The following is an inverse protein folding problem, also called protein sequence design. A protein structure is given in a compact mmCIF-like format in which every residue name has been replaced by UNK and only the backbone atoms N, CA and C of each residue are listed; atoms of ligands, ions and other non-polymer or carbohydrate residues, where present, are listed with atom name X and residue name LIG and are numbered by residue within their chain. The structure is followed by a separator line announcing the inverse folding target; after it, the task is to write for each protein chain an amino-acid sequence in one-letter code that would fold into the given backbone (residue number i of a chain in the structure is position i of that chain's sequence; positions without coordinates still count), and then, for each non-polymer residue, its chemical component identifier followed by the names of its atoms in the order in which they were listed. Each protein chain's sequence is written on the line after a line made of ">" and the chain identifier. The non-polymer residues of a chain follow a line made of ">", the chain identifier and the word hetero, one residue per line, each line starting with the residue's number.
data_IF_203979708102
#
_entry.id   IF_203979708102
#
_cell.length_a   1.000
_cell.length_b   1.000
_cell.length_c   1.000
_cell.angle_alpha   90.00
_cell.angle_beta   90.00
_cell.angle_gamma   90.00
#
_symmetry.space_group_name_H-M   'P 1'
#
loop_
_entity.id
_entity.type
_entity.pdbx_description
1 polymer ?
#
# COMPACT_ATOMS: atom_id res chain seq x y z
N UNK A 1 61.11 13.41 30.01
CA UNK A 1 60.55 13.09 31.51
C UNK A 1 59.30 14.50 31.46
N UNK A 2 58.05 13.63 31.28
CA UNK A 2 57.07 14.13 31.42
C UNK A 2 56.13 13.94 32.72
N UNK A 3 55.84 15.03 33.25
CA UNK A 3 55.76 14.60 34.86
C UNK A 3 53.88 14.91 34.81
N UNK A 4 53.43 14.01 34.98
CA UNK A 4 51.51 13.84 35.09
C UNK A 4 51.19 14.02 36.24
N UNK A 5 50.86 15.56 36.31
CA UNK A 5 49.47 16.09 36.77
C UNK A 5 48.32 14.63 37.61
N UNK A 6 48.31 14.49 38.59
CA UNK A 6 46.81 13.77 38.93
C UNK A 6 46.23 14.56 39.72
N UNK A 7 44.83 15.45 39.50
CA UNK A 7 43.70 16.04 40.26
C UNK A 7 42.95 14.42 40.43
N UNK A 8 42.52 14.73 42.16
CA UNK A 8 41.47 14.32 42.38
C UNK A 8 40.35 15.33 42.83
N UNK A 9 39.04 14.65 42.27
CA UNK A 9 37.97 15.71 43.07
C UNK A 9 37.03 14.63 43.97
N UNK A 10 36.85 14.87 45.46
CA UNK A 10 36.02 14.43 45.78
C UNK A 10 34.32 14.63 45.97
N UNK A 11 33.28 13.84 45.81
CA UNK A 11 32.09 14.05 45.95
C UNK A 11 31.76 13.39 46.88
N UNK A 12 31.07 14.23 47.78
CA UNK A 12 30.47 13.38 49.19
C UNK A 12 28.83 13.82 49.42
N UNK A 13 28.55 12.52 49.06
CA UNK A 13 27.27 12.59 49.05
C UNK A 13 26.50 11.21 50.98
N UNK A 14 25.93 12.47 51.23
CA UNK A 14 25.07 11.57 52.36
C UNK A 14 24.18 11.41 52.63
N UNK A 15 24.62 9.70 52.72
CA UNK A 15 23.13 9.08 53.14
C UNK A 15 23.81 7.96 53.68
N UNK A 16 22.75 7.67 54.95
CA UNK A 16 23.49 6.65 55.98
C UNK A 16 23.73 4.85 55.58
N UNK A 17 24.90 4.61 55.92
CA UNK A 17 25.27 3.62 55.87
C UNK A 17 26.37 2.65 55.24
N UNK A 18 27.81 2.02 54.85
CA UNK A 18 28.78 2.60 55.23
C UNK A 18 29.72 2.25 53.58
N UNK A 19 30.72 3.33 54.09
CA UNK A 19 31.83 3.88 53.21
C UNK A 19 32.41 2.95 51.87
N UNK A 20 31.80 3.26 50.51
CA UNK A 20 32.46 2.38 49.20
C UNK A 20 32.50 3.60 48.50
N UNK A 21 34.39 3.63 48.65
CA UNK A 21 34.93 4.35 47.81
C UNK A 21 35.52 3.89 46.57
N UNK A 22 34.38 4.73 45.68
CA UNK A 22 34.66 4.09 44.37
C UNK A 22 35.91 4.97 43.76
N UNK A 23 37.11 4.62 43.48
CA UNK A 23 37.74 5.46 42.55
C UNK A 23 37.92 5.67 41.24
N UNK A 24 36.79 6.68 40.42
CA UNK A 24 36.84 7.50 39.58
C UNK A 24 38.22 7.30 39.01
N UNK A 25 38.82 6.99 37.62
CA UNK A 25 40.12 7.66 37.10
C UNK A 25 39.47 8.42 35.67
N UNK A 26 39.31 9.60 35.75
CA UNK A 26 39.74 10.32 34.37
C UNK A 26 40.24 10.61 33.71
N UNK A 27 40.46 9.96 32.53
CA UNK A 27 42.05 10.23 31.79
C UNK A 27 41.90 11.65 30.53
N UNK A 28 41.94 12.24 30.76
CA UNK A 28 41.55 13.44 30.31
C UNK A 28 43.05 13.47 29.14
N UNK A 29 42.50 13.47 27.98
CA UNK A 29 44.00 13.14 26.98
C UNK A 29 43.99 14.70 26.53
N UNK A 30 44.69 15.75 26.98
CA UNK A 30 44.37 16.95 25.75
C UNK A 30 45.36 17.12 25.00
N UNK A 31 45.23 16.45 23.69
CA UNK A 31 46.13 16.99 22.51
C UNK A 31 45.91 18.12 21.50
N UNK A 32 46.52 19.42 21.78
CA UNK A 32 46.31 20.57 21.23
C UNK A 32 46.75 20.29 19.60
N UNK A 33 47.02 19.47 18.98
CA UNK A 33 47.18 19.32 17.70
C UNK A 33 46.33 18.12 16.67
N UNK A 34 45.04 17.66 17.89
CA UNK A 34 44.25 17.11 16.96
C UNK A 34 43.62 17.91 15.33
N UNK A 35 44.35 17.63 14.47
CA UNK A 35 43.33 17.39 13.25
C UNK A 35 41.95 17.50 13.52
N UNK A 36 41.02 18.72 13.48
CA UNK A 36 39.56 18.14 13.47
C UNK A 36 39.38 17.44 12.44
N UNK A 37 39.34 16.11 12.26
CA UNK A 37 38.77 15.27 11.12
C UNK A 37 37.48 16.14 11.34
N UNK A 38 37.29 16.49 9.63
CA UNK A 38 36.34 17.08 9.36
C UNK A 38 35.16 16.23 9.55
N UNK A 39 33.90 16.28 10.17
CA UNK A 39 32.87 16.07 10.46
C UNK A 39 32.10 15.83 8.75
N UNK A 40 32.16 14.39 8.30
CA UNK A 40 31.69 14.06 7.33
C UNK A 40 29.84 14.53 7.75
N UNK A 41 29.60 15.68 7.49
CA UNK A 41 28.06 15.66 7.38
C UNK A 41 27.49 14.67 6.94
N UNK A 42 27.11 13.97 6.91
CA UNK A 42 25.56 12.48 6.99
C UNK A 42 24.80 13.30 6.43
N UNK A 43 24.91 13.62 4.70
CA UNK A 43 23.96 14.37 3.81
C UNK A 43 22.70 13.39 3.58
N UNK A 44 21.85 13.82 4.39
CA UNK A 44 20.38 13.53 4.22
C UNK A 44 19.69 13.68 2.90
N UNK A 45 20.19 13.03 1.92
CA UNK A 45 19.33 12.92 0.07
C UNK A 45 18.00 13.38 0.54
N UNK A 46 17.41 14.50 0.76
CA UNK A 46 16.52 15.14 0.48
C UNK A 46 16.06 16.16 -0.57
N UNK A 47 17.20 15.90 -1.57
CA UNK A 47 17.45 16.97 -2.42
C UNK A 47 16.10 17.32 -3.37
N UNK A 48 15.01 16.90 -3.47
CA UNK A 48 13.68 17.23 -4.41
C UNK A 48 12.54 17.01 -3.65
N UNK A 49 12.04 16.19 -2.95
CA UNK A 49 11.24 15.84 -1.91
C UNK A 49 10.22 17.16 -1.21
N UNK A 50 11.27 17.91 -0.67
CA UNK A 50 10.76 18.98 0.40
C UNK A 50 10.22 20.35 -0.41
N UNK A 51 11.16 20.56 -0.95
CA UNK A 51 10.98 22.13 -1.43
C UNK A 51 9.88 22.22 -2.38
N UNK A 52 9.21 21.11 -3.14
CA UNK A 52 8.21 21.21 -4.04
C UNK A 52 6.42 21.01 -3.13
N UNK A 53 6.86 20.55 -1.99
CA UNK A 53 5.54 20.43 -1.14
C UNK A 53 5.60 21.09 -0.15
N UNK A 54 6.88 22.22 0.11
CA UNK A 54 6.57 22.37 2.06
C UNK A 54 5.44 24.15 1.95
N UNK A 55 4.87 24.18 1.00
CA UNK A 55 4.24 25.19 1.19
C UNK A 55 2.90 25.22 1.25
N UNK A 56 2.20 24.01 1.83
CA UNK A 56 0.49 24.01 2.30
C UNK A 56 0.65 23.31 4.18
N UNK A 57 -0.32 24.65 4.33
CA UNK A 57 0.09 24.20 6.17
C UNK A 57 -1.09 23.15 6.16
N UNK A 58 -1.66 22.24 5.44
CA UNK A 58 -2.49 21.06 5.86
C UNK A 58 -1.94 19.46 5.48
N UNK A 59 -1.47 19.13 6.38
CA UNK A 59 -0.45 17.89 6.04
C UNK A 59 -1.90 16.72 6.70
N UNK A 60 -2.41 16.00 5.92
CA UNK A 60 -3.06 15.26 6.11
C UNK A 60 -2.76 13.63 6.47
N UNK A 61 -2.96 13.76 7.63
CA UNK A 61 -2.58 12.58 8.64
C UNK A 61 -3.00 11.33 7.95
N UNK A 62 -1.78 10.00 7.37
CA UNK A 62 -2.73 8.80 7.29
C UNK A 62 -4.10 8.38 8.21
N UNK A 63 -3.90 8.47 9.00
CA UNK A 63 -5.36 8.22 10.06
C UNK A 63 -6.54 9.39 9.96
N UNK A 64 -6.19 10.51 9.43
CA UNK A 64 -7.27 11.51 8.87
C UNK A 64 -8.12 11.08 7.50
N UNK A 65 -6.95 10.37 6.72
CA UNK A 65 -7.15 10.48 5.53
C UNK A 65 -7.93 9.19 5.27
N UNK A 66 -7.74 7.86 5.90
CA UNK A 66 -8.45 6.90 5.89
C UNK A 66 -9.73 6.88 6.92
N UNK A 67 -10.37 8.28 7.13
CA UNK A 67 -11.81 8.43 7.75
C UNK A 67 -12.59 8.87 6.17
N UNK A 68 -11.97 8.96 4.82
CA UNK A 68 -12.49 9.28 4.04
C UNK A 68 -12.77 7.92 3.40
N UNK A 69 -14.20 7.72 3.12
CA UNK A 69 -14.63 6.03 2.89
C UNK A 69 -14.08 6.03 1.31
N UNK A 70 -13.86 6.36 0.48
CA UNK A 70 -12.91 6.71 -0.86
C UNK A 70 -11.70 6.03 -0.72
N UNK A 71 -10.95 6.65 0.05
CA UNK A 71 -9.36 6.13 0.29
C UNK A 71 -9.09 4.93 1.05
N UNK A 72 -10.06 5.11 2.16
CA UNK A 72 -10.02 3.76 2.87
C UNK A 72 -10.40 2.23 1.59
N UNK A 73 -11.42 2.61 0.97
CA UNK A 73 -11.53 1.54 0.08
C UNK A 73 -10.64 1.41 -1.03
N UNK A 74 -10.08 2.14 -1.71
CA UNK A 74 -9.10 2.02 -2.39
C UNK A 74 -7.70 1.56 -2.16
N UNK A 75 -7.70 1.60 -0.78
CA UNK A 75 -6.12 0.96 -0.21
C UNK A 75 -6.58 -0.03 0.36
N UNK A 76 -7.70 -0.54 0.93
CA UNK A 76 -8.50 -1.73 0.69
C UNK A 76 -8.48 -2.74 -0.25
N UNK A 77 -9.07 -2.38 -1.43
CA UNK A 77 -8.73 -3.59 -2.33
C UNK A 77 -7.72 -3.63 -2.67
N UNK A 78 -6.77 -2.59 -2.92
CA UNK A 78 -5.35 -2.85 -3.67
C UNK A 78 -4.96 -4.14 -2.28
N UNK A 79 -4.78 -3.81 -1.24
CA UNK A 79 -3.98 -4.04 -0.38
C UNK A 79 -4.16 -5.88 -0.25
N UNK A 80 -5.74 -6.10 -0.26
CA UNK A 80 -6.41 -7.15 -0.56
C UNK A 80 -6.26 -7.98 -1.13
N UNK A 81 -5.96 -7.12 -2.52
CA UNK A 81 -5.92 -7.72 -3.80
C UNK A 81 -4.63 -8.42 -3.85
N UNK A 82 -3.28 -7.78 -3.54
CA UNK A 82 -2.14 -8.28 -3.30
C UNK A 82 -2.06 -9.50 -2.41
N UNK A 83 -2.51 -9.29 -1.06
CA UNK A 83 -2.23 -9.94 -0.11
C UNK A 83 -3.04 -11.75 0.02
N UNK A 84 -4.06 -11.35 -1.06
CA UNK A 84 -4.48 -12.85 -1.46
C UNK A 84 -3.49 -14.08 -2.47
N UNK A 85 -2.82 -13.15 -3.12
CA UNK A 85 -2.03 -13.86 -3.83
C UNK A 85 -0.89 -14.58 -3.54
N UNK A 86 -0.90 -15.72 -3.61
CA UNK A 86 0.30 -16.83 -3.08
C UNK A 86 1.40 -16.41 -3.97
N UNK A 87 2.39 -15.91 -2.86
CA UNK A 87 4.08 -15.86 -3.83
C UNK A 87 4.99 -16.60 -3.86
N UNK A 88 5.44 -17.43 -4.59
CA UNK A 88 6.00 -18.99 -5.20
C UNK A 88 7.38 -18.09 -5.68
N UNK A 89 8.54 -18.93 -4.80
CA UNK A 89 9.65 -18.78 -5.74
C UNK A 89 9.83 -19.84 -6.70
N UNK A 90 10.50 -19.88 -7.76
CA UNK A 90 10.85 -20.81 -8.78
C UNK A 90 12.37 -20.79 -8.64
N UNK A 91 12.94 -22.20 -9.07
CA UNK A 91 14.10 -22.71 -9.26
C UNK A 91 14.13 -22.65 -10.80
N UNK A 92 14.77 -22.16 -11.67
CA UNK A 92 15.40 -21.91 -13.14
C UNK A 92 16.27 -22.67 -13.61
N UNK A 93 16.67 -23.39 -14.22
CA UNK A 93 17.48 -24.42 -14.54
C UNK A 93 18.55 -23.59 -15.74
N UNK A 94 19.36 -24.11 -16.34
CA UNK A 94 19.72 -23.63 -17.15
C UNK A 94 19.21 -23.77 -18.64
N UNK A 95 18.44 -24.27 -18.76
CA UNK A 95 17.25 -24.45 -20.31
C UNK A 95 16.35 -23.04 -19.99
N UNK A 96 16.08 -22.94 -18.44
CA UNK A 96 15.22 -21.57 -18.35
C UNK A 96 14.00 -22.45 -18.10
N UNK A 97 13.62 -23.07 -17.79
CA UNK A 97 12.09 -23.81 -17.23
C UNK A 97 12.07 -23.53 -15.79
N UNK A 98 10.74 -22.98 -15.27
CA UNK A 98 10.75 -22.86 -13.69
C UNK A 98 9.77 -23.92 -13.10
N UNK A 99 10.52 -24.22 -12.09
CA UNK A 99 9.99 -25.52 -11.21
C UNK A 99 9.87 -24.79 -9.64
N UNK A 100 8.19 -24.84 -9.41
CA UNK A 100 8.04 -24.48 -7.80
C UNK A 100 9.29 -24.84 -6.77
N UNK A 101 9.68 -23.92 -6.21
CA UNK A 101 10.75 -24.19 -5.12
C UNK A 101 10.73 -24.67 -3.85
N UNK A 102 9.20 -25.23 -3.68
CA UNK A 102 8.68 -25.99 -1.99
C UNK A 102 9.40 -26.27 -1.14
N UNK A 103 10.55 -26.79 -1.13
CA UNK A 103 11.63 -27.05 -0.11
C UNK A 103 12.48 -26.00 0.27
N UNK A 104 12.78 -24.59 -0.11
CA UNK A 104 13.28 -23.54 0.35
C UNK A 104 12.80 -23.32 1.30
N UNK A 105 13.69 -22.66 2.35
CA UNK A 105 13.37 -22.04 3.30
C UNK A 105 12.62 -21.24 3.82
N UNK A 106 12.47 -20.26 2.51
CA UNK A 106 11.90 -19.04 2.08
C UNK A 106 10.18 -19.37 1.86
N UNK A 107 10.09 -20.58 0.93
CA UNK A 107 8.73 -20.86 0.78
C UNK A 107 8.11 -20.55 1.83
N UNK A 108 8.21 -21.57 3.13
CA UNK A 108 7.45 -21.05 4.14
C UNK A 108 7.04 -19.97 4.48
N UNK A 109 8.45 -19.04 4.49
CA UNK A 109 8.08 -17.83 4.97
C UNK A 109 7.32 -16.64 3.92
N UNK A 110 7.32 -16.87 3.10
CA UNK A 110 6.43 -16.05 1.61
C UNK A 110 5.17 -16.93 1.83
N UNK A 111 4.66 -17.70 1.86
CA UNK A 111 3.46 -18.60 1.64
C UNK A 111 2.70 -18.96 3.07
N UNK A 112 3.26 -18.65 4.50
CA UNK A 112 2.49 -19.26 5.79
C UNK A 112 2.47 -18.70 6.59
N UNK A 113 4.16 -18.39 6.99
CA UNK A 113 4.25 -17.51 8.28
C UNK A 113 6.14 -16.52 8.38
N UNK A 114 5.18 -15.58 8.15
CA UNK A 114 7.13 -14.57 8.36
C UNK A 114 7.17 -14.19 9.05
N UNK A 115 6.49 -14.33 10.41
CA UNK A 115 7.28 -14.27 11.78
C UNK A 115 5.96 -15.13 12.47
N UNK A 116 6.33 -15.34 13.86
CA UNK A 116 5.08 -15.49 15.11
C UNK A 116 4.24 -14.69 15.52
N UNK A 117 4.02 -13.38 14.70
CA UNK A 117 2.75 -12.79 15.26
C UNK A 117 2.08 -12.04 13.64
N UNK A 118 2.28 -12.59 12.62
CA UNK A 118 1.31 -12.29 11.76
C UNK A 118 1.27 -13.62 10.38
N UNK A 119 0.21 -13.92 10.05
CA UNK A 119 0.14 -14.43 8.72
C UNK A 119 0.75 -13.64 7.63
N UNK A 120 0.65 -14.94 6.46
CA UNK A 120 1.13 -14.33 5.40
C UNK A 120 0.39 -12.87 4.63
N UNK A 121 -0.53 -13.28 5.14
CA UNK A 121 -2.02 -12.29 4.22
C UNK A 121 -2.17 -10.79 5.32
N UNK A 122 -1.72 -11.28 6.75
CA UNK A 122 -1.81 -9.90 7.30
C UNK A 122 -0.68 -8.99 7.18
N UNK A 123 0.33 -9.68 6.89
CA UNK A 123 2.25 -8.78 6.53
C UNK A 123 1.98 -8.12 5.41
N UNK A 124 1.82 -9.12 4.08
CA UNK A 124 1.75 -8.41 2.67
C UNK A 124 0.59 -7.66 2.86
N UNK A 125 -0.81 -7.30 3.91
CA UNK A 125 -1.90 -6.24 3.46
C UNK A 125 -0.69 -4.85 3.98
N UNK A 126 -0.52 -5.05 5.41
CA UNK A 126 0.40 -4.31 6.04
C UNK A 126 1.19 -3.61 5.30
N UNK A 127 1.95 -4.16 4.95
CA UNK A 127 3.21 -3.86 4.10
C UNK A 127 2.53 -3.06 3.05
N UNK A 128 1.67 -3.20 1.74
CA UNK A 128 1.23 -2.73 0.67
C UNK A 128 0.40 -1.56 1.29
N UNK A 129 -0.47 -1.73 2.57
CA UNK A 129 -1.09 -0.55 3.02
C UNK A 129 -0.07 0.50 3.68
N UNK A 130 1.07 0.06 4.05
CA UNK A 130 2.46 1.35 4.30
C UNK A 130 2.66 1.92 3.20
N UNK A 131 2.84 1.17 1.98
CA UNK A 131 3.21 1.74 0.81
C UNK A 131 2.61 3.06 0.22
N UNK A 132 1.14 2.16 -0.12
CA UNK A 132 0.16 3.19 -0.76
C UNK A 132 0.13 4.78 0.51
N UNK A 133 -0.12 4.91 1.56
CA UNK A 133 -0.03 5.28 2.26
C UNK A 133 0.93 6.30 2.69
N UNK A 134 2.17 5.83 3.25
CA UNK A 134 3.20 6.55 3.33
C UNK A 134 4.24 6.73 2.23
N UNK A 135 4.03 6.00 0.97
CA UNK A 135 5.47 5.68 -0.31
C UNK A 135 5.96 4.43 0.31
N UNK A 136 6.11 4.16 1.34
CA UNK A 136 7.42 3.17 2.12
C UNK A 136 6.95 2.32 2.35
N UNK A 137 7.25 1.04 1.89
CA UNK A 137 7.17 -0.18 2.78
C UNK A 137 8.55 -1.28 3.61
N UNK A 138 8.55 -0.83 4.99
CA UNK A 138 9.87 -1.54 5.54
C UNK A 138 9.31 -3.15 5.85
N UNK A 139 10.31 -3.35 5.68
CA UNK A 139 10.34 -5.02 6.96
C UNK A 139 11.91 -5.72 6.93
N UNK A 140 12.28 -5.66 8.36
CA UNK A 140 13.73 -6.24 8.78
C UNK A 140 13.72 -7.83 8.05
N UNK A 141 15.24 -8.00 7.86
CA UNK A 141 15.03 -9.33 7.62
C UNK A 141 16.30 -10.11 8.60
N UNK A 142 15.33 -10.86 9.50
CA UNK A 142 16.34 -11.59 10.39
C UNK A 142 16.90 -12.98 9.64
N UNK A 143 18.19 -12.87 10.04
CA UNK A 143 19.01 -13.93 9.18
C UNK A 143 19.50 -15.42 10.47
N UNK A 144 19.45 -16.65 9.95
CA UNK A 144 20.11 -17.36 11.04
C UNK A 144 21.50 -17.52 10.25
N UNK A 145 22.70 -18.47 11.17
CA UNK A 145 23.46 -18.48 11.10
C UNK A 145 24.48 -18.51 9.82
N UNK A 146 23.77 -19.49 8.90
CA UNK A 146 23.98 -19.93 7.19
C UNK A 146 23.68 -18.86 6.72
N UNK A 147 22.94 -17.52 7.06
CA UNK A 147 22.25 -16.74 6.28
C UNK A 147 21.67 -16.04 5.68
N UNK A 148 20.95 -17.42 5.61
CA UNK A 148 18.86 -17.55 5.24
C UNK A 148 18.30 -16.57 5.86
N UNK A 149 17.19 -16.26 5.12
CA UNK A 149 16.28 -15.56 5.60
C UNK A 149 15.30 -15.98 7.07
N UNK A 150 15.38 -16.09 8.00
CA UNK A 150 14.48 -17.14 9.04
C UNK A 150 13.52 -16.23 9.54
N UNK A 151 13.48 -14.70 9.26
CA UNK A 151 12.35 -14.24 9.96
C UNK A 151 11.95 -13.05 8.89
N UNK A 152 10.70 -12.11 8.60
CA UNK A 152 10.35 -10.91 8.18
C UNK A 152 9.51 -10.30 9.38
N UNK A 153 10.27 -9.40 9.72
CA UNK A 153 9.41 -8.24 10.82
C UNK A 153 8.97 -7.03 9.76
N UNK A 154 7.73 -6.56 9.66
CA UNK A 154 7.15 -5.01 9.41
C UNK A 154 7.55 -3.93 10.29
N UNK A 155 8.13 -3.48 9.74
CA UNK A 155 8.63 -1.70 10.39
C UNK A 155 7.54 -0.74 9.63
N UNK A 156 7.55 -0.01 11.01
CA UNK A 156 6.65 1.37 10.38
C UNK A 156 7.40 2.50 9.69
N UNK A 157 6.63 3.28 8.71
CA UNK A 157 7.66 3.86 8.15
C UNK A 157 8.08 5.40 8.71
N UNK A 158 7.77 5.37 10.16
CA UNK A 158 8.05 6.75 10.62
C UNK A 158 8.72 6.31 11.45
N UNK A 159 9.62 4.65 11.71
CA UNK A 159 9.97 4.18 12.42
C UNK A 159 11.48 4.33 11.68
N UNK A 160 11.77 4.15 10.18
CA UNK A 160 12.90 4.03 9.65
C UNK A 160 13.11 5.00 8.79
N UNK A 161 14.45 5.51 8.49
CA UNK A 161 15.14 6.74 7.90
C UNK A 161 16.28 6.00 7.43
N UNK A 162 16.56 6.81 5.85
CA UNK A 162 17.19 5.76 4.73
C UNK A 162 18.67 6.74 5.30
N UNK A 163 19.78 6.38 5.41
CA UNK A 163 21.06 7.06 4.88
C UNK A 163 22.31 6.17 4.59
N UNK A 164 23.21 7.03 4.04
CA UNK A 164 24.41 6.78 3.39
C UNK A 164 25.40 6.97 4.65
N UNK A 165 25.93 6.14 4.17
CA UNK A 165 27.53 5.12 4.88
C UNK A 165 28.44 4.84 4.12
N UNK A 166 29.64 5.53 4.03
CA UNK A 166 30.62 5.24 2.84
C UNK A 166 30.36 4.64 2.14
N UNK A 167 28.93 5.85 1.18
CA UNK A 167 28.89 5.57 -0.19
C UNK A 167 27.79 4.23 -0.36
N UNK A 168 27.78 3.52 0.91
CA UNK A 168 26.36 3.03 0.60
C UNK A 168 25.12 2.93 1.40
N UNK A 169 24.22 2.41 1.50
CA UNK A 169 22.39 2.74 1.47
C UNK A 169 22.62 2.06 2.48
N UNK A 170 22.10 2.49 4.06
CA UNK A 170 21.96 1.67 5.01
C UNK A 170 20.70 2.72 5.68
N UNK A 171 19.62 2.28 6.76
CA UNK A 171 19.17 2.36 7.16
C UNK A 171 18.83 2.14 9.08
N UNK A 172 18.58 3.36 8.96
CA UNK A 172 18.42 4.12 10.51
C UNK A 172 17.22 3.66 11.43
N UNK A 173 16.98 2.34 12.53
CA UNK A 173 15.65 2.20 12.71
C UNK A 173 15.60 2.99 14.53
N UNK A 174 14.40 3.66 14.60
CA UNK A 174 14.23 3.97 15.92
C UNK A 174 14.29 2.99 16.75
N UNK A 175 14.91 3.25 17.97
CA UNK A 175 15.11 2.05 19.29
C UNK A 175 16.30 1.13 19.07
N UNK A 176 16.71 0.78 17.78
CA UNK A 176 17.85 0.54 17.15
C UNK A 176 19.53 1.28 17.12
N UNK A 177 20.25 0.70 18.01
CA UNK A 177 21.82 1.57 18.14
C UNK A 177 23.03 1.46 16.87
N UNK A 178 22.23 0.64 15.91
CA UNK A 178 23.26 -0.04 14.65
C UNK A 178 22.43 0.59 13.67
N UNK A 179 22.86 1.04 12.76
CA UNK A 179 22.06 0.65 11.48
C UNK A 179 22.31 -0.14 10.40
N UNK A 180 21.50 -0.60 9.81
CA UNK A 180 21.07 -2.25 9.29
C UNK A 180 21.27 -1.77 8.01
N UNK A 181 22.26 -2.62 7.26
CA UNK A 181 22.64 -2.97 6.11
C UNK A 181 21.16 -3.14 4.93
N UNK A 182 21.24 -2.57 3.73
CA UNK A 182 20.42 -2.73 2.81
C UNK A 182 20.09 -3.86 1.93
N UNK A 183 20.62 -5.07 2.53
CA UNK A 183 20.90 -6.39 2.41
C UNK A 183 19.82 -6.96 3.20
N UNK A 184 19.63 -6.69 4.59
CA UNK A 184 18.90 -7.13 5.53
C UNK A 184 17.35 -6.27 5.54
N UNK A 185 17.21 -5.51 4.63
CA UNK A 185 15.64 -4.52 4.67
C UNK A 185 15.36 -4.64 3.28
N UNK A 186 13.99 -5.32 3.53
CA UNK A 186 12.87 -4.77 2.35
C UNK A 186 12.62 -3.58 2.12
N UNK A 187 12.48 -2.98 1.49
CA UNK A 187 12.35 -1.46 1.18
C UNK A 187 11.95 -1.26 -0.46
N UNK A 188 10.00 -1.36 -0.15
CA UNK A 188 8.96 -1.30 -1.33
C UNK A 188 9.15 0.22 -1.24
N UNK A 189 9.43 0.41 -2.70
CA UNK A 189 8.75 2.57 -2.86
C UNK A 189 7.66 2.27 -3.72
N UNK A 190 7.03 3.41 -3.37
CA UNK A 190 5.48 3.87 -4.20
C UNK A 190 6.20 4.79 -5.53
N UNK A 191 5.44 5.68 -5.57
CA UNK A 191 6.41 6.79 -6.23
C UNK A 191 7.66 7.78 -5.80
N UNK A 192 8.64 7.78 -6.62
CA UNK A 192 9.99 8.18 -6.07
C UNK A 192 10.59 9.00 -7.36
N UNK A 193 11.13 10.54 -6.34
CA UNK A 193 12.02 10.76 -7.54
C UNK A 193 13.12 10.46 -7.67
N UNK A 194 13.75 10.25 -6.31
CA UNK A 194 15.32 9.78 -6.57
C UNK A 194 15.67 8.60 -6.28
N UNK A 195 15.04 8.05 -6.31
CA UNK A 195 14.71 5.79 -6.56
C UNK A 195 15.03 5.77 -5.19
N UNK A 196 15.41 6.68 -3.78
CA UNK A 196 16.13 6.06 -2.55
C UNK A 196 14.51 6.33 -1.80
N UNK A 197 13.99 7.06 -1.99
CA UNK A 197 12.48 7.60 -0.81
C UNK A 197 11.30 7.23 -1.61
N UNK A 198 10.51 6.68 -1.43
CA UNK A 198 9.01 6.90 -1.66
C UNK A 198 8.03 7.91 -1.54
N UNK A 199 7.27 8.41 -2.09
CA UNK A 199 6.93 9.47 -1.65
C UNK A 199 5.18 8.70 -1.47
N UNK A 200 4.75 9.64 -0.70
CA UNK A 200 3.30 9.06 0.04
C UNK A 200 1.86 9.62 -1.21
N UNK A 201 0.90 8.88 -1.47
CA UNK A 201 0.02 9.01 -2.33
C UNK A 201 -0.75 10.32 -1.73
N UNK A 202 -0.99 10.18 -0.36
CA UNK A 202 -1.91 11.15 0.10
C UNK A 202 -1.00 12.92 0.04
N UNK A 203 0.44 12.78 0.10
CA UNK A 203 0.78 14.07 -0.25
C UNK A 203 0.87 14.48 -1.80
N UNK A 204 0.64 13.87 -2.99
CA UNK A 204 0.05 14.08 -4.15
C UNK A 204 -1.35 14.42 -3.81
N UNK A 205 -2.44 13.37 -3.46
CA UNK A 205 -4.13 14.40 -2.98
C UNK A 205 -3.72 14.59 -2.05
N UNK A 206 -3.16 15.71 -1.41
CA UNK A 206 -3.28 16.68 -0.32
C UNK A 206 -4.95 17.77 -0.66
N UNK A 207 -4.94 18.27 -1.63
CA UNK A 207 -5.78 19.24 -2.25
C UNK A 207 -7.32 18.97 -2.16
N UNK A 208 -6.77 17.50 -3.08
CA UNK A 208 -8.25 16.84 -3.05
C UNK A 208 -8.94 15.99 -1.99
N UNK A 209 -8.05 15.67 -1.19
CA UNK A 209 -8.46 15.26 0.13
C UNK A 209 -9.15 16.44 1.23
N UNK A 210 -8.28 17.46 1.16
CA UNK A 210 -8.84 18.54 2.33
C UNK A 210 -10.26 19.35 1.43
N UNK A 211 -9.90 19.55 0.26
CA UNK A 211 -11.70 19.57 -0.71
C UNK A 211 -12.84 18.50 0.33
N UNK A 212 -12.22 17.52 -0.08
CA UNK A 212 -13.24 16.23 0.12
C UNK A 212 -13.56 16.62 1.30
N UNK A 213 -12.64 16.84 2.79
CA UNK A 213 -13.03 16.54 3.60
C UNK A 213 -14.01 17.86 4.18
N UNK A 214 -13.44 19.21 3.34
CA UNK A 214 -14.21 20.10 3.96
C UNK A 214 -15.84 20.59 3.53
N UNK A 215 -15.78 19.26 2.52
CA UNK A 215 -17.09 19.06 1.43
C UNK A 215 -18.06 18.27 2.58
N UNK A 216 -17.33 17.11 3.09
CA UNK A 216 -17.93 16.60 4.02
C UNK A 216 -18.52 17.33 5.82
N UNK A 217 -17.39 18.07 5.73
CA UNK A 217 -17.99 18.67 6.93
C UNK A 217 -18.89 19.89 6.49
N UNK A 218 -19.09 20.19 5.72
CA UNK A 218 -19.84 21.54 5.18
C UNK A 218 -21.35 20.49 5.31
N UNK A 219 -21.46 19.82 4.59
CA UNK A 219 -22.45 18.94 4.23
C UNK A 219 -23.13 18.38 6.03
N UNK A 220 -22.40 17.76 7.01
CA UNK A 220 -22.59 17.89 8.30
C UNK A 220 -23.24 18.61 8.86
N UNK A 221 -22.06 19.54 8.84
CA UNK A 221 -22.95 20.75 9.90
C UNK A 221 -24.40 21.46 9.07
N UNK A 222 -24.65 21.35 7.45
CA UNK A 222 -25.83 21.80 7.10
C UNK A 222 -26.63 20.81 7.88
N UNK A 223 -26.48 19.86 8.01
CA UNK A 223 -27.84 18.62 8.46
C UNK A 223 -27.77 18.43 9.73
N UNK A 224 -26.64 18.73 10.70
CA UNK A 224 -26.68 19.21 12.38
C UNK A 224 -27.63 19.84 12.43
N UNK A 225 -27.26 21.04 11.72
CA UNK A 225 -28.00 22.54 12.01
C UNK A 225 -29.55 22.44 11.39
N UNK A 226 -30.08 20.85 10.89
CA UNK A 226 -31.39 20.76 10.90
C UNK A 226 -31.69 21.47 9.53
N UNK A 227 -31.12 21.56 8.57
CA UNK A 227 -31.13 22.27 6.99
C UNK A 227 -31.67 23.74 7.43
N UNK A 228 -31.15 24.33 8.59
CA UNK A 228 -31.83 25.27 8.99
C UNK A 228 -31.58 26.52 7.91
N UNK A 229 -32.54 27.24 7.14
CA UNK A 229 -32.76 28.15 6.25
C UNK A 229 -32.27 29.57 7.24
N UNK A 230 -30.91 29.79 6.80
CA UNK A 230 -30.46 31.01 7.13
C UNK A 230 -31.29 31.92 6.37
N UNK A 231 -32.14 33.04 7.09
CA UNK A 231 -33.26 34.22 6.43
C UNK A 231 -32.67 35.35 7.43
N UNK A 232 -33.59 36.65 6.96
CA UNK A 232 -33.44 37.71 7.03
C UNK A 232 -34.85 38.11 8.00
N UNK A 233 -34.63 38.67 9.47
CA UNK A 233 -35.81 39.05 10.09
C UNK A 233 -35.74 40.32 9.38
N UNK A 234 -36.95 40.78 8.92
CA UNK A 234 -37.06 41.94 8.19
C UNK A 234 -38.46 42.59 9.58
N UNK A 235 -38.14 44.35 10.20
CA UNK A 235 -38.41 44.58 10.99
C UNK A 235 -38.65 46.20 10.00
N UNK A 236 -40.15 46.42 10.38
CA UNK A 236 -40.61 48.14 9.75
C UNK A 236 -39.66 49.30 10.33
N UNK A 237 -39.60 49.00 11.79
CA UNK A 237 -39.13 49.89 13.14
C UNK A 237 -37.47 49.51 13.43
N UNK A 238 -37.00 50.81 13.69
CA UNK A 238 -35.68 50.98 14.30
C UNK A 238 -35.36 50.02 15.46
N UNK A 239 -34.81 48.98 15.37
CA UNK A 239 -34.50 48.06 17.03
C UNK A 239 -33.56 48.41 17.65
N UNK A 240 -33.54 48.76 18.50
CA UNK A 240 -32.26 48.88 19.88
C UNK A 240 -31.46 47.75 19.88
N UNK A 241 -30.09 47.99 20.04
CA UNK A 241 -28.94 46.90 19.86
C UNK A 241 -29.32 45.89 21.13
N UNK A 242 -30.06 46.01 22.01
CA UNK A 242 -30.76 45.04 22.86
C UNK A 242 -31.42 44.11 22.36
N UNK A 243 -32.75 44.72 21.06
CA UNK A 243 -33.74 44.25 21.08
C UNK A 243 -33.16 43.63 19.89
N UNK A 244 -32.23 43.49 18.93
CA UNK A 244 -31.72 42.72 17.88
C UNK A 244 -30.83 41.77 18.93
N UNK A 245 -30.50 41.76 20.15
CA UNK A 245 -29.78 40.68 20.63
C UNK A 245 -30.95 39.79 20.82
N UNK A 246 -31.90 39.96 21.62
CA UNK A 246 -33.04 39.13 22.15
C UNK A 246 -34.00 38.39 21.01
N UNK A 247 -33.78 39.24 19.86
CA UNK A 247 -34.48 38.29 18.53
C UNK A 247 -33.91 37.38 18.15
N UNK A 248 -32.28 38.13 18.42
CA UNK A 248 -31.32 36.72 17.95
C UNK A 248 -31.61 35.38 19.18
N UNK A 249 -31.08 35.83 20.17
CA UNK A 249 -31.51 34.79 20.91
C UNK A 249 -32.85 34.04 21.15
N UNK A 250 -33.92 34.45 20.83
CA UNK A 250 -34.82 34.03 20.86
C UNK A 250 -35.11 33.11 19.80
N UNK A 251 -35.16 33.66 18.66
CA UNK A 251 -34.61 33.25 17.18
C UNK A 251 -33.67 31.43 17.55
N UNK A 252 -32.46 32.03 18.07
CA UNK A 252 -31.60 30.81 18.18
C UNK A 252 -31.78 29.94 18.90
N UNK A 253 -32.16 29.96 19.71
CA UNK A 253 -33.15 29.20 20.90
C UNK A 253 -34.48 28.42 20.55
N UNK A 254 -35.10 29.07 19.43
CA UNK A 254 -36.25 28.15 18.84
C UNK A 254 -36.18 27.04 17.69
N UNK A 255 -34.95 27.43 16.83
CA UNK A 255 -33.92 26.29 15.67
C UNK A 255 -32.64 25.78 16.66
N UNK A 256 -32.22 26.14 18.01
CA UNK A 256 -30.70 25.54 18.02
C UNK A 256 -31.24 24.18 19.17
N UNK A 257 -32.64 24.06 18.96
CA UNK A 257 -32.93 22.56 19.52
C UNK A 257 -31.76 21.31 19.23
N UNK A 258 -31.00 21.16 20.28
CA UNK A 258 -30.24 20.28 20.13
C UNK A 258 -31.07 18.47 20.74
N UNK A 259 -31.90 19.15 21.78
CA UNK A 259 -32.74 18.02 22.03
C UNK A 259 -33.90 17.44 21.45
N UNK A 260 -33.77 16.80 20.29
CA UNK A 260 -34.55 15.98 20.22
C UNK A 260 -36.03 16.16 19.52
N UNK A 261 -36.97 17.29 19.66
CA UNK A 261 -38.12 17.80 19.85
C UNK A 261 -38.42 18.55 18.29
N UNK A 262 -38.90 17.92 17.10
CA UNK A 262 -39.05 18.76 15.64
C UNK A 262 -39.93 19.97 15.64
N UNK A 263 -40.44 20.58 16.88
CA UNK A 263 -41.27 21.07 16.81
C UNK A 263 -40.88 22.76 17.07
N UNK A 264 -39.84 23.23 16.74
CA UNK A 264 -39.51 24.66 16.51
C UNK A 264 -40.27 25.67 16.27
N UNK A 265 -41.63 26.21 17.02
CA UNK A 265 -42.33 27.19 15.66
C UNK A 265 -41.92 28.56 16.89
N UNK A 266 -41.53 29.50 15.52
CA UNK A 266 -40.58 30.68 16.24
C UNK A 266 -41.78 31.69 16.20
N UNK A 267 -42.79 32.22 16.55
CA UNK A 267 -43.52 33.01 16.85
C UNK A 267 -42.77 34.47 16.94
N UNK A 268 -43.45 34.92 16.19
CA UNK A 268 -43.15 36.22 14.98
C UNK A 268 -44.07 37.42 15.90
N UNK A 269 -43.54 38.13 16.43
CA UNK A 269 -44.62 39.78 16.92
C UNK A 269 -44.64 40.84 15.87
N UNK A 270 -45.40 41.54 16.22
CA UNK A 270 -45.42 42.61 15.19
C UNK A 270 -45.08 42.62 14.19
N UNK A 271 -44.82 43.45 12.60
CA UNK A 271 -44.74 43.62 11.89
C UNK A 271 -42.92 43.05 11.37
N UNK A 272 -42.95 41.97 11.75
CA UNK A 272 -41.78 41.31 11.61
C UNK A 272 -42.15 40.33 10.78
N UNK A 273 -41.28 40.17 9.40
CA UNK A 273 -41.39 39.06 8.07
C UNK A 273 -40.14 38.86 8.09
N UNK A 274 -40.36 36.95 8.02
CA UNK A 274 -39.04 36.42 7.78
C UNK A 274 -38.99 35.96 6.62
N UNK A 275 -37.76 36.31 5.74
CA UNK A 275 -37.34 36.36 4.27
C UNK A 275 -36.44 35.44 4.18
N UNK A 276 -36.24 33.81 4.36
CA UNK A 276 -35.61 32.92 3.95
C UNK A 276 -34.66 32.90 2.80
N UNK A 277 -33.32 32.91 3.22
CA UNK A 277 -32.33 32.89 1.84
C UNK A 277 -32.02 31.42 1.30
N UNK A 278 -33.23 31.62 0.68
CA UNK A 278 -32.65 29.88 -0.42
C UNK A 278 -31.81 30.11 -1.20
N UNK A 279 -30.66 29.34 -0.27
CA UNK A 279 -29.78 28.84 -1.05
C UNK A 279 -30.00 27.91 -1.83
N UNK A 280 -30.68 27.88 -3.21
CA UNK A 280 -31.08 27.05 -4.09
C UNK A 280 -30.38 27.18 -5.54
N UNK A 281 -29.15 26.59 -5.54
CA UNK A 281 -28.97 25.43 -6.27
C UNK A 281 -27.99 24.58 -5.72
N UNK A 282 -27.40 24.93 -4.42
CA UNK A 282 -26.13 24.27 -4.10
C UNK A 282 -26.17 22.77 -3.43
N UNK A 283 -27.55 22.07 -3.46
CA UNK A 283 -27.51 20.64 -2.86
C UNK A 283 -27.07 19.63 -3.85
N UNK A 284 -27.75 20.01 -5.38
CA UNK A 284 -27.23 19.24 -6.93
C UNK A 284 -26.19 19.53 -7.17
N UNK A 285 -25.26 20.82 -6.68
CA UNK A 285 -23.39 20.59 -7.13
C UNK A 285 -23.17 20.30 -6.06
N UNK A 286 -23.42 20.12 -4.48
CA UNK A 286 -22.46 19.51 -3.64
C UNK A 286 -22.17 18.14 -3.62
N UNK A 287 -23.74 17.44 -4.09
CA UNK A 287 -23.75 15.95 -4.80
C UNK A 287 -23.04 15.44 -5.97
N UNK A 288 -23.05 16.74 -7.16
CA UNK A 288 -21.79 16.28 -8.39
C UNK A 288 -20.67 16.16 -7.80
N UNK A 289 -20.08 17.66 -6.63
CA UNK A 289 -18.82 18.03 -6.07
C UNK A 289 -18.33 16.53 -5.42
N UNK A 290 -19.15 15.60 -4.60
CA UNK A 290 -18.69 14.82 -3.42
C UNK A 290 -18.15 13.63 -4.33
N UNK A 291 -19.24 13.07 -5.71
CA UNK A 291 -19.07 12.25 -6.63
C UNK A 291 -17.65 12.50 -7.45
N UNK A 292 -17.46 13.96 -7.93
CA UNK A 292 -16.24 14.11 -8.62
C UNK A 292 -15.20 13.64 -7.02
N UNK A 293 -15.18 14.37 -6.42
CA UNK A 293 -14.22 14.23 -5.66
C UNK A 293 -13.91 12.40 -5.24
N UNK A 294 -15.08 11.65 -5.16
CA UNK A 294 -14.48 10.04 -5.26
C UNK A 294 -13.13 9.52 -6.39
N UNK A 295 -13.90 10.08 -7.85
CA UNK A 295 -13.34 9.59 -8.87
C UNK A 295 -11.90 10.28 -8.92
N UNK A 296 -11.79 11.30 -8.28
CA UNK A 296 -10.29 11.76 -8.27
C UNK A 296 -9.60 11.26 -6.91
N UNK A 297 -10.07 10.76 -5.82
CA UNK A 297 -9.42 9.58 -4.81
C UNK A 297 -8.75 8.71 -5.32
N UNK A 298 -9.99 8.22 -6.54
CA UNK A 298 -9.67 6.69 -6.96
C UNK A 298 -8.61 7.05 -8.00
N UNK A 299 -8.35 8.29 -8.82
CA UNK A 299 -7.61 8.43 -10.14
C UNK A 299 -6.36 8.44 -9.13
N UNK A 300 -5.76 9.15 -8.05
CA UNK A 300 -4.56 9.02 -7.36
C UNK A 300 -4.16 7.77 -6.68
N UNK A 301 -4.87 6.90 -6.74
CA UNK A 301 -4.86 5.28 -6.18
C UNK A 301 -4.62 4.19 -7.56
N UNK A 302 -5.17 4.70 -8.65
CA UNK A 302 -5.20 3.89 -9.50
C UNK A 302 -6.22 2.76 -10.12
N UNK A 303 -7.58 3.26 -8.90
CA UNK A 303 -8.60 2.46 -8.77
C UNK A 303 -9.55 2.66 -9.47
N UNK A 304 -10.51 2.09 -10.20
CA UNK A 304 -11.82 2.23 -10.94
C UNK A 304 -12.85 2.81 -10.00
N UNK A 305 -13.55 3.72 -10.43
CA UNK A 305 -15.00 3.90 -9.62
C UNK A 305 -15.50 3.02 -8.91
N UNK A 306 -15.86 2.04 -10.14
CA UNK A 306 -16.40 0.71 -9.95
C UNK A 306 -16.23 -0.35 -8.78
N UNK A 307 -14.88 -0.28 -8.64
CA UNK A 307 -14.23 -0.93 -7.48
C UNK A 307 -14.30 -0.46 -6.57
N UNK A 308 -14.57 0.47 -6.23
CA UNK A 308 -14.88 1.44 -4.99
C UNK A 308 -15.97 1.28 -4.13
N UNK A 309 -17.11 1.17 -5.11
CA UNK A 309 -18.32 0.85 -5.33
C UNK A 309 -19.50 1.66 -5.44
N UNK A 310 -18.25 2.32 -6.40
CA UNK A 310 -19.83 4.05 -7.18
C UNK A 310 -19.58 3.18 -8.56
N UNK A 311 -21.34 2.53 -8.24
CA UNK A 311 -21.73 1.99 -9.83
C UNK A 311 -22.33 3.10 -10.59
N UNK A 312 -22.42 4.66 -10.51
CA UNK A 312 -23.49 5.35 -11.17
C UNK A 312 -23.53 5.37 -12.51
N UNK A 313 -21.69 4.66 -13.23
CA UNK A 313 -22.10 4.74 -14.71
C UNK A 313 -21.89 3.21 -15.23
N UNK A 314 -21.79 2.42 -13.93
CA UNK A 314 -21.34 1.40 -15.16
C UNK A 314 -22.38 0.18 -15.44
N UNK A 315 -21.75 -0.63 -16.68
CA UNK A 315 -22.43 -1.43 -17.43
C UNK A 315 -21.50 -2.98 -17.18
N UNK A 316 -22.56 -4.05 -17.13
CA UNK A 316 -21.64 -5.29 -17.21
C UNK A 316 -20.28 -6.08 -18.12
N UNK A 317 -20.48 -5.30 -18.93
CA UNK A 317 -19.25 -5.62 -19.96
C UNK A 317 -18.03 -4.39 -19.42
N UNK A 318 -18.67 -3.13 -18.99
CA UNK A 318 -17.32 -2.34 -18.25
C UNK A 318 -17.11 -3.01 -17.20
N UNK A 319 -17.92 -3.82 -16.09
CA UNK A 319 -17.33 -4.50 -14.97
C UNK A 319 -15.63 -5.11 -15.44
N UNK A 320 -15.97 -6.59 -16.54
CA UNK A 320 -14.82 -7.13 -16.96
C UNK A 320 -13.70 -6.16 -17.23
N UNK A 321 -13.68 -5.26 -18.47
CA UNK A 321 -13.30 -4.53 -19.01
C UNK A 321 -12.62 -3.72 -17.54
N UNK A 322 -13.16 -3.21 -16.64
CA UNK A 322 -12.16 -3.10 -15.33
C UNK A 322 -11.57 -3.69 -14.59
N UNK A 323 -11.54 -5.25 -13.78
CA UNK A 323 -11.62 -6.26 -13.81
C UNK A 323 -9.35 -6.41 -14.38
N UNK A 324 -10.07 -6.48 -15.87
CA UNK A 324 -8.68 -7.12 -16.58
C UNK A 324 -7.65 -5.34 -16.53
N UNK A 325 -7.92 -4.71 -16.65
CA UNK A 325 -7.28 -2.84 -16.19
C UNK A 325 -6.50 -2.80 -15.39
N UNK A 326 -7.17 -3.07 -13.82
CA UNK A 326 -7.03 -3.30 -12.30
C UNK A 326 -6.02 -4.22 -12.49
N UNK A 327 -5.46 -5.26 -12.87
CA UNK A 327 -4.65 -6.31 -12.85
C UNK A 327 -3.31 -5.56 -13.61
N UNK A 328 -3.82 -5.41 -14.93
CA UNK A 328 -2.13 -4.71 -15.83
C UNK A 328 -1.97 -3.37 -15.59
N UNK A 329 -3.06 -2.54 -14.76
CA UNK A 329 -2.59 -1.53 -14.87
C UNK A 329 -2.45 -0.87 -13.18
N UNK A 330 -3.16 -1.29 -12.11
CA UNK A 330 -2.73 -1.06 -10.77
C UNK A 330 -2.15 -2.52 -10.15
N UNK A 331 -2.39 -3.55 -10.12
CA UNK A 331 -1.51 -4.51 -9.51
C UNK A 331 -0.63 -4.74 -10.14
N UNK A 332 -0.65 -5.30 -11.25
CA UNK A 332 1.02 -5.46 -12.17
C UNK A 332 1.92 -5.06 -11.79
N UNK A 333 2.37 -3.67 -11.82
CA UNK A 333 3.29 -3.12 -11.33
C UNK A 333 3.67 -2.77 -10.40
N UNK A 334 2.89 -3.06 -8.95
CA UNK A 334 2.75 -3.19 -7.53
C UNK A 334 3.51 -4.74 -6.90
N UNK A 335 3.14 -5.57 -8.36
CA UNK A 335 3.59 -6.63 -7.92
C UNK A 335 4.89 -7.13 -7.89
N UNK A 336 5.37 -6.74 -9.55
CA UNK A 336 6.42 -6.41 -9.75
C UNK A 336 7.69 -6.08 -8.75
N UNK A 337 7.37 -5.04 -8.59
CA UNK A 337 8.10 -4.29 -7.35
C UNK A 337 8.76 -5.04 -6.19
N UNK A 338 6.98 -6.00 -5.61
CA UNK A 338 7.15 -6.95 -4.80
C UNK A 338 8.34 -8.35 -4.82
N UNK A 339 7.89 -8.44 -6.02
CA UNK A 339 8.78 -9.98 -6.30
C UNK A 339 9.88 -9.41 -6.55
N UNK A 340 10.73 -8.22 -7.26
CA UNK A 340 11.82 -8.02 -7.43
C UNK A 340 12.33 -7.88 -5.99
N UNK A 341 11.81 -7.04 -5.21
CA UNK A 341 12.71 -6.47 -4.06
C UNK A 341 12.72 -7.92 -3.07
N UNK A 342 12.08 -8.72 -3.39
CA UNK A 342 12.08 -10.46 -2.76
C UNK A 342 13.29 -11.29 -3.19
N UNK A 343 13.77 -11.22 -4.73
CA UNK A 343 14.29 -11.89 -4.72
C UNK A 343 15.49 -11.63 -5.08
N UNK A 344 15.92 -10.03 -4.64
CA UNK A 344 17.19 -9.53 -4.25
C UNK A 344 17.59 -9.45 -3.02
N UNK A 345 16.46 -9.55 -2.06
CA UNK A 345 16.83 -9.75 -0.36
C UNK A 345 16.73 -11.06 0.13
N UNK A 346 16.13 -11.96 -0.58
CA UNK A 346 15.97 -12.91 0.60
C UNK A 346 16.54 -14.11 0.31
N UNK A 347 17.53 -14.34 -1.15
CA UNK A 347 17.94 -15.43 -1.71
C UNK A 347 20.10 -14.78 -2.00
N UNK A 348 20.52 -15.83 -1.07
CA UNK A 348 22.34 -15.45 -1.18
C UNK A 348 22.39 -14.57 -2.79
N UNK A 349 23.36 -14.15 -3.10
CA UNK A 349 24.14 -13.73 -4.05
C UNK A 349 24.47 -15.08 -5.13
N UNK A 350 24.64 -16.35 -4.21
CA UNK A 350 25.09 -17.59 -5.13
C UNK A 350 23.89 -18.37 -6.01
N UNK A 351 22.62 -17.73 -5.13
CA UNK A 351 21.62 -18.54 -5.60
C UNK A 351 20.27 -17.72 -6.35
N UNK A 352 20.81 -16.28 -6.26
CA UNK A 352 19.63 -15.25 -6.85
C UNK A 352 19.73 -15.33 -8.36
N UNK A 353 20.84 -16.11 -9.21
CA UNK A 353 20.20 -16.08 -10.64
C UNK A 353 19.91 -17.33 -11.38
N UNK A 354 19.29 -18.37 -10.33
CA UNK A 354 18.68 -19.53 -10.13
C UNK A 354 16.84 -19.51 -9.66
N UNK A 355 16.78 -18.14 -8.89
CA UNK A 355 15.73 -18.34 -8.61
C UNK A 355 15.00 -17.02 -9.12
N UNK A 356 13.71 -17.23 -8.98
CA UNK A 356 12.88 -16.49 -9.95
C UNK A 356 11.23 -16.43 -8.70
N UNK A 357 10.71 -14.98 -8.11
CA UNK A 357 10.12 -15.28 -7.31
C UNK A 357 8.36 -14.35 -8.18
N UNK A 358 7.39 -15.16 -8.02
CA UNK A 358 6.03 -14.28 -8.64
C UNK A 358 4.69 -14.72 -7.60
N UNK A 359 4.61 -13.69 -7.86
CA UNK A 359 3.15 -13.95 -7.41
C UNK A 359 2.10 -14.79 -8.59
N UNK A 360 0.95 -15.74 -7.94
CA UNK A 360 0.13 -16.62 -8.77
C UNK A 360 -1.13 -15.72 -8.72
N UNK A 361 -0.83 -14.44 -10.22
CA UNK A 361 -2.29 -13.94 -10.33
C UNK A 361 -3.39 -14.73 -10.55
N UNK A 362 -3.31 -16.20 -10.99
CA UNK A 362 -4.12 -17.09 -11.82
C UNK A 362 -5.84 -17.16 -10.68
N UNK A 363 -5.13 -16.78 -9.33
CA UNK A 363 -6.32 -17.12 -8.22
C UNK A 363 -7.16 -15.57 -8.38
N UNK A 364 -7.43 -14.67 -9.33
CA UNK A 364 -7.74 -13.06 -9.13
C UNK A 364 -8.81 -13.57 -10.41
N UNK A 365 -8.27 -14.67 -11.43
CA UNK A 365 -8.84 -14.61 -12.79
C UNK A 365 -9.78 -15.98 -12.45
N UNK A 366 -9.61 -16.84 -11.32
CA UNK A 366 -10.69 -17.68 -10.97
C UNK A 366 -12.24 -17.95 -10.66
N UNK A 367 -12.60 -16.44 -10.89
CA UNK A 367 -13.78 -16.13 -10.30
C UNK A 367 -14.96 -16.42 -11.63
N UNK A 368 -14.57 -16.00 -13.04
CA UNK A 368 -15.10 -16.86 -13.82
C UNK A 368 -14.51 -18.93 -14.50
N UNK A 369 -15.72 -19.25 -13.83
CA UNK A 369 -15.42 -20.57 -14.27
C UNK A 369 -15.36 -21.25 -15.62
N UNK A 370 -16.16 -20.39 -16.47
CA UNK A 370 -16.45 -20.61 -17.81
C UNK A 370 -15.10 -20.34 -18.82
N UNK A 371 -14.71 -19.77 -18.49
CA UNK A 371 -13.42 -18.83 -19.30
C UNK A 371 -12.19 -19.68 -18.55
N UNK A 372 -12.14 -20.35 -17.30
CA UNK A 372 -11.58 -21.11 -16.83
C UNK A 372 -11.32 -22.03 -17.09
N UNK A 373 -12.52 -22.75 -17.58
CA UNK A 373 -12.57 -24.20 -18.11
C UNK A 373 -12.10 -24.07 -19.20
N UNK A 374 -12.53 -22.93 -20.09
CA UNK A 374 -12.22 -23.20 -21.73
C UNK A 374 -10.24 -22.71 -21.69
N UNK A 375 -9.77 -22.19 -20.75
CA UNK A 375 -7.84 -21.66 -20.44
C UNK A 375 -7.78 -23.29 -20.69
N UNK A 376 -8.55 -24.31 -19.73
CA UNK A 376 -7.43 -25.35 -18.88
C UNK A 376 -8.17 -26.55 -20.67
N UNK A 377 -9.00 -26.60 -21.00
CA UNK A 377 -9.17 -27.39 -22.08
C UNK A 377 -8.32 -27.13 -23.41
N UNK A 378 -8.33 -26.06 -23.95
CA UNK A 378 -7.31 -24.90 -24.45
C UNK A 378 -5.71 -25.77 -24.41
N UNK A 379 -5.01 -25.48 -23.27
CA UNK A 379 -3.60 -25.96 -22.35
C UNK A 379 -3.40 -27.69 -22.64
N UNK A 380 -4.67 -28.32 -22.56
CA UNK A 380 -4.92 -29.37 -22.49
C UNK A 380 -4.79 -30.13 -23.51
N UNK A 381 -5.54 -29.76 -24.71
CA UNK A 381 -5.86 -30.09 -26.22
C UNK A 381 -4.61 -30.07 -26.67
N UNK A 382 -3.39 -29.12 -26.40
CA UNK A 382 -2.29 -28.62 -26.96
C UNK A 382 -0.97 -29.55 -25.95
N UNK A 383 -1.27 -30.21 -24.93
CA UNK A 383 -0.57 -31.26 -24.46
C UNK A 383 0.56 -30.25 -23.30
N UNK A 384 -0.10 -28.90 -23.01
CA UNK A 384 1.05 -28.17 -22.15
C UNK A 384 0.86 -28.09 -20.71
N UNK A 385 -0.32 -28.87 -20.62
CA UNK A 385 -1.06 -29.14 -19.29
C UNK A 385 -1.28 -30.73 -19.12
N UNK A 386 -1.14 -31.14 -17.92
CA UNK A 386 -1.35 -32.76 -17.70
C UNK A 386 -2.75 -32.69 -16.58
N UNK A 387 -3.42 -33.86 -16.78
CA UNK A 387 -5.03 -34.05 -15.72
C UNK A 387 -4.33 -34.08 -14.31
N UNK A 388 -3.65 -34.25 -14.16
CA UNK A 388 -2.98 -34.31 -12.57
C UNK A 388 -2.52 -32.52 -12.05
N UNK A 389 -1.66 -31.60 -12.84
CA UNK A 389 -1.57 -30.64 -12.84
C UNK A 389 -2.94 -29.55 -13.13
N UNK A 390 -4.01 -30.36 -13.76
CA UNK A 390 -5.53 -29.09 -13.66
C UNK A 390 -6.30 -29.41 -11.85
N UNK A 391 -5.84 -30.72 -11.96
CA UNK A 391 -6.40 -31.37 -10.90
C UNK A 391 -5.82 -30.19 -9.34
N UNK A 392 -4.54 -31.01 -9.37
CA UNK A 392 -4.00 -29.99 -8.53
C UNK A 392 -4.26 -28.59 -8.62
N UNK A 393 -4.38 -27.66 -9.56
CA UNK A 393 -5.13 -26.66 -9.66
C UNK A 393 -6.04 -26.17 -8.87
N UNK A 394 -7.30 -27.31 -9.31
CA UNK A 394 -8.35 -27.34 -8.53
C UNK A 394 -8.79 -28.41 -7.11
N UNK A 395 -8.01 -28.05 -6.80
CA UNK A 395 -7.22 -28.37 -5.09
C UNK A 395 -8.17 -30.21 -5.15
N UNK A 396 -8.09 -30.54 -6.26
CA UNK A 396 -8.67 -32.52 -6.28
C UNK A 396 -7.45 -33.22 -6.40
N UNK A 397 -7.71 -34.73 -5.63
CA UNK A 397 -6.61 -35.54 -5.05
C UNK A 397 -5.92 -35.79 -6.70
N UNK A 398 -4.89 -36.57 -7.25
CA UNK A 398 -4.08 -36.91 -8.28
C UNK A 398 -4.62 -38.54 -8.61
N UNK A 399 -4.82 -38.74 -9.88
CA UNK A 399 -5.37 -39.89 -10.39
C UNK A 399 -4.35 -40.31 -11.04
N UNK A 400 -4.71 -41.71 -11.08
CA UNK A 400 -3.46 -42.69 -11.76
C UNK A 400 -3.26 -42.46 -13.24
N UNK A 401 -2.11 -42.15 -14.21
CA UNK A 401 -1.44 -41.67 -15.26
C UNK A 401 -1.94 -40.22 -15.71
N UNK A 402 -2.28 -39.83 -14.62
CA UNK A 402 -2.78 -38.10 -15.01
C UNK A 402 -1.39 -37.63 -15.11
N UNK A 403 -0.03 -37.74 -14.85
CA UNK A 403 0.82 -37.09 -15.24
C UNK A 403 1.43 -37.06 -16.52
N UNK A 404 0.52 -37.96 -17.57
CA UNK A 404 1.08 -38.01 -18.50
C UNK A 404 0.11 -36.78 -19.56
N UNK A 405 1.07 -36.66 -20.43
CA UNK A 405 0.96 -34.88 -21.33
C UNK A 405 0.05 -36.01 -22.21
N UNK A 406 -1.53 -34.95 -23.38
CA UNK A 406 -2.10 -35.58 -23.99
C UNK A 406 -2.30 -34.98 -24.91
N UNK A 407 -2.09 -35.13 -26.05
CA UNK A 407 -2.30 -34.42 -27.65
C UNK A 407 -3.70 -35.05 -28.53
N UNK A 408 -4.00 -34.00 -29.14
CA UNK A 408 -5.43 -34.66 -29.82
C UNK A 408 -4.46 -35.03 -30.86
N UNK A 409 -4.78 -36.34 -31.45
CA UNK A 409 -4.70 -37.41 -32.71
C UNK A 409 -4.30 -36.31 -33.86
N UNK A 410 -5.25 -35.44 -34.17
CA UNK A 410 -5.38 -34.69 -35.08
C UNK A 410 -4.15 -33.60 -35.76
N UNK A 411 -3.43 -33.12 -34.32
CA UNK A 411 -2.27 -32.37 -34.35
C UNK A 411 -0.81 -33.31 -34.60
N UNK A 412 0.01 -33.14 -35.78
CA UNK A 412 0.99 -33.61 -35.87
C UNK A 412 2.43 -32.64 -36.44
N UNK A 413 3.45 -33.24 -36.20
CA UNK A 413 4.46 -32.31 -36.44
C UNK A 413 4.18 -31.89 -37.76
N UNK A 414 5.03 -31.07 -38.27
CA UNK A 414 5.05 -30.59 -39.51
C UNK A 414 5.95 -31.64 -40.51
N UNK A 415 7.24 -32.00 -40.18
CA UNK A 415 7.83 -33.47 -40.62
C UNK A 415 7.14 -34.76 -40.34
N UNK A 416 6.49 -35.01 -39.51
CA UNK A 416 5.70 -36.17 -40.13
C UNK A 416 4.32 -35.78 -41.37
N UNK A 417 3.72 -34.88 -41.26
CA UNK A 417 3.06 -34.39 -42.32
C UNK A 417 3.53 -34.22 -43.63
N UNK A 418 4.54 -33.76 -43.65
CA UNK A 418 5.69 -33.77 -45.04
C UNK A 418 5.39 -35.39 -45.45
N UNK A 419 6.14 -36.34 -44.42
CA UNK A 419 6.42 -37.70 -44.81
C UNK A 419 5.22 -38.13 -45.13
N UNK A 420 4.05 -38.33 -44.23
CA UNK A 420 3.03 -39.23 -44.87
C UNK A 420 2.39 -38.23 -45.98
N UNK A 421 2.72 -36.82 -46.47
CA UNK A 421 2.08 -36.61 -47.64
C UNK A 421 2.99 -37.31 -49.08
N UNK A 422 4.26 -37.38 -48.50
CA UNK A 422 5.25 -38.09 -49.89
C UNK A 422 4.85 -39.67 -49.77
N UNK A 423 4.79 -40.02 -48.53
CA UNK A 423 4.43 -41.56 -48.65
C UNK A 423 2.78 -41.86 -49.78
N UNK A 424 1.82 -41.01 -49.24
CA UNK A 424 0.67 -40.98 -50.47
C UNK A 424 0.95 -40.74 -51.21
N UNK A 425 1.41 -39.63 -51.77
CA UNK A 425 2.24 -39.75 -53.37
C UNK A 425 2.49 -40.55 -53.98
N UNK A 426 3.47 -41.30 -53.29
CA UNK A 426 4.35 -42.25 -53.61
C UNK A 426 3.48 -44.01 -54.21
N UNK A 427 2.28 -43.95 -52.51
CA UNK A 427 1.45 -44.93 -52.85
C UNK A 427 0.49 -44.57 -54.27
N UNK A 428 0.09 -43.88 -54.72
CA UNK A 428 -0.63 -42.94 -55.93
C UNK A 428 0.29 -43.17 -56.57
N UNK A 429 1.70 -43.33 -57.03
CA UNK A 429 2.10 -43.58 -58.18
C UNK A 429 2.73 -44.65 -58.47
N UNK A 430 2.71 -45.39 -57.28
CA UNK A 430 2.88 -47.25 -57.61
C UNK A 430 1.57 -47.95 -58.07
N UNK A 431 0.32 -46.96 -57.76
CA UNK A 431 -1.00 -47.88 -58.17
C UNK A 431 -1.76 -47.96 -59.31
N UNK A 432 -0.61 -46.97 -60.74
CA UNK A 432 -0.65 -45.93 -61.87
C UNK A 432 -0.28 -47.07 -62.55
N UNK A 433 1.30 -48.01 -62.34
CA UNK A 433 1.22 -49.18 -63.59
C UNK A 433 0.60 -50.25 -62.98
#
# INVERSE_FOLDING_TARGET
>A
IYDTGFRYVFASTTLHKPNIYILMKLNINFNPFKKKEARQEERSYNFLSDSLFYNSATTYSESKAMLLSAVYRCVDVISDSVAQLPLEPYYVDDEGFKTKFTKHPTYWLLNREPNDQMSRFTFIKTLVTSVLLTGNGYALINRDEKGDAKELIFLKSDSVSVTFKNGKKMYNITGMNQLVEAINMIHILNFSYDGITGISTLKHARNTLGLTADSEAHAEGFFKGGANLAGIIKVESSLTAQQKQDIKTAWSSAFNSITGTPNGVAVMEGNMTFQPITVNPSDAQLLETRQFNVIDICRFFGVSPVKAFDLSKSSYSTVEATQLAFLTDTLSPLLEKIELEFERKLYKPSERNNIDVRFDTSVLLRADKASLASYYNTLFQIGVITPNEIRKNLDLPAIENGDKSFVQVNVQTLDNAVTKQTEKDNEVYNQGE
#
